data_IF_912130118356
#
_entry.id   IF_912130118356
#
_cell.length_a   1.000
_cell.length_b   1.000
_cell.length_c   1.000
_cell.angle_alpha   90.00
_cell.angle_beta   90.00
_cell.angle_gamma   90.00
#
_symmetry.space_group_name_H-M   'P 1'
#
loop_
_entity.id
_entity.type
_entity.pdbx_description
1 polymer ?
#
# COMPACT_ATOMS: atom_id res chain seq x y z
N UNK A 1 5.63 -3.42 3.85
CA UNK A 1 4.91 -3.81 4.28
C UNK A 1 3.51 -3.80 5.64
N UNK A 2 3.64 -2.84 6.51
CA UNK A 2 2.75 -2.31 7.40
C UNK A 2 1.65 -1.83 6.46
N UNK A 3 1.63 -1.12 5.13
CA UNK A 3 0.66 -0.37 4.11
C UNK A 3 -0.07 -1.41 3.49
N UNK A 4 0.39 -2.43 3.72
CA UNK A 4 -0.03 -3.50 2.33
C UNK A 4 -0.98 -4.22 3.48
N UNK A 5 -0.76 -4.63 4.45
CA UNK A 5 -1.65 -4.87 5.55
C UNK A 5 -2.59 -4.22 5.90
N UNK A 6 -2.54 -2.81 6.25
CA UNK A 6 -3.54 -1.97 6.12
C UNK A 6 -4.75 -1.99 5.01
N UNK A 7 -3.99 -2.20 4.11
CA UNK A 7 -4.71 -1.98 2.59
C UNK A 7 -6.02 -3.83 2.32
N UNK A 8 -5.46 -4.56 3.24
CA UNK A 8 -5.62 -5.50 3.36
C UNK A 8 -6.94 -5.92 4.25
N UNK A 9 -6.83 -5.01 5.48
CA UNK A 9 -7.28 -4.94 6.47
C UNK A 9 -8.70 -3.94 5.64
N UNK A 10 -8.53 -2.76 5.39
CA UNK A 10 -9.73 -2.40 4.39
C UNK A 10 -10.37 -3.12 3.14
N UNK A 11 -9.45 -3.93 2.78
CA UNK A 11 -10.71 -4.49 1.82
C UNK A 11 -11.63 -6.00 2.69
N UNK A 12 -10.88 -6.37 3.29
CA UNK A 12 -11.69 -7.13 4.52
C UNK A 12 -12.78 -6.65 4.77
N UNK A 13 -12.57 -5.06 5.45
CA UNK A 13 -13.94 -4.46 6.15
C UNK A 13 -15.17 -4.35 5.28
N UNK A 14 -14.21 -3.40 3.30
CA UNK A 14 -15.15 -3.35 2.52
C UNK A 14 -16.40 -4.43 2.10
N UNK A 15 -15.29 -6.25 2.44
CA UNK A 15 -16.80 -6.93 2.07
C UNK A 15 -17.30 -7.67 3.50
N UNK A 16 -17.29 -7.07 4.41
CA UNK A 16 -17.93 -7.92 5.85
C UNK A 16 -19.05 -6.52 5.88
N UNK A 17 -18.98 -5.15 5.50
CA UNK A 17 -19.94 -4.00 5.41
C UNK A 17 -20.84 -4.48 4.38
N UNK A 18 -20.46 -4.64 2.91
CA UNK A 18 -20.93 -5.11 1.53
C UNK A 18 -21.93 -6.40 1.84
N UNK A 19 -21.51 -7.73 2.57
CA UNK A 19 -22.10 -8.85 2.74
C UNK A 19 -23.53 -8.29 4.16
N UNK A 20 -23.22 -7.38 5.31
CA UNK A 20 -23.89 -6.93 6.08
C UNK A 20 -25.01 -6.18 6.17
N UNK A 21 -24.75 -5.16 4.64
CA UNK A 21 -26.08 -4.07 4.40
C UNK A 21 -26.91 -4.86 3.33
N UNK A 22 -26.26 -5.96 2.35
CA UNK A 22 -26.54 -6.58 1.15
C UNK A 22 -26.40 -6.12 0.18
N UNK A 23 -25.22 -5.02 0.04
CA UNK A 23 -24.91 -4.26 -0.82
C UNK A 23 -23.44 -4.64 -1.76
N UNK A 24 -23.49 -4.65 -2.92
CA UNK A 24 -22.57 -5.29 -3.97
C UNK A 24 -21.41 -4.41 -4.22
N UNK A 25 -21.61 -2.63 -3.85
CA UNK A 25 -20.88 -1.78 -4.31
C UNK A 25 -19.62 -1.55 -3.58
N UNK A 26 -19.42 -2.46 -1.92
CA UNK A 26 -18.26 -2.23 -1.25
C UNK A 26 -17.37 -3.99 -1.91
N UNK A 27 -17.94 -4.98 -2.82
CA UNK A 27 -17.62 -6.11 -3.78
C UNK A 27 -16.63 -5.43 -4.88
N UNK A 28 -17.48 -4.68 -5.58
CA UNK A 28 -16.43 -3.84 -6.53
C UNK A 28 -15.60 -3.10 -5.45
N UNK A 29 -15.45 -2.31 -5.37
CA UNK A 29 -14.48 -1.22 -4.66
C UNK A 29 -13.53 -1.94 -4.25
N UNK A 30 -13.50 -3.46 -3.49
CA UNK A 30 -12.30 -4.37 -3.20
C UNK A 30 -11.05 -4.34 -4.35
N UNK A 31 -11.97 -4.47 -5.72
CA UNK A 31 -10.96 -4.68 -7.08
C UNK A 31 -10.50 -3.08 -7.07
N UNK A 32 -10.81 -2.52 -6.88
CA UNK A 32 -9.96 -1.00 -7.11
C UNK A 32 -8.80 -0.69 -6.49
N UNK A 33 -9.35 -1.36 -5.18
CA UNK A 33 -8.34 -0.95 -4.16
C UNK A 33 -7.05 -2.18 -4.40
N UNK A 34 -7.22 -3.54 -4.45
CA UNK A 34 -6.36 -4.01 -5.13
C UNK A 34 -5.64 -4.12 -6.05
N UNK A 35 -5.86 -3.38 -7.38
CA UNK A 35 -5.02 -2.65 -8.37
C UNK A 35 -4.28 -1.52 -8.24
N UNK A 36 -5.25 -0.44 -7.12
CA UNK A 36 -3.76 0.77 -5.92
C UNK A 36 -2.76 -0.23 -5.42
N UNK A 37 -3.16 -0.67 -4.97
CA UNK A 37 -2.23 -1.68 -4.18
C UNK A 37 -1.21 -2.35 -4.66
N UNK A 38 -1.60 -3.24 -5.92
CA UNK A 38 -0.81 -3.86 -6.74
C UNK A 38 0.79 -2.85 -7.09
N UNK A 39 -0.52 -1.59 -7.65
CA UNK A 39 0.46 -0.45 -8.13
C UNK A 39 1.50 0.21 -7.01
N UNK A 40 1.18 0.31 -6.11
CA UNK A 40 1.96 1.26 -4.87
C UNK A 40 3.07 -0.03 -4.55
N UNK A 41 2.52 -1.18 -4.40
CA UNK A 41 3.82 -2.09 -4.30
C UNK A 41 5.01 -1.96 -5.42
N UNK A 42 4.13 -1.87 -6.01
CA UNK A 42 5.41 -2.09 -7.32
C UNK A 42 6.41 -0.99 -7.53
N UNK A 43 5.89 0.54 -7.40
CA UNK A 43 6.39 1.70 -7.24
C UNK A 43 7.25 1.75 -6.07
N UNK A 44 6.37 1.41 -4.69
CA UNK A 44 7.50 1.74 -3.37
C UNK A 44 8.68 0.73 -3.67
N UNK A 45 8.86 -0.56 -3.78
CA UNK A 45 9.85 -1.30 -4.80
C UNK A 45 11.12 -1.02 -5.55
N UNK A 46 10.08 -0.65 -6.44
CA UNK A 46 11.14 0.35 -7.39
C UNK A 46 12.06 1.21 -6.93
N UNK A 47 11.13 1.85 -5.51
CA UNK A 47 11.95 3.62 -5.08
C UNK A 47 13.35 2.67 -4.30
N UNK A 48 12.81 1.94 -3.15
CA UNK A 48 13.38 0.90 -2.65
C UNK A 48 14.84 0.73 -2.84
N UNK A 49 14.80 -0.14 -3.98
CA UNK A 49 16.41 -0.46 -4.81
C UNK A 49 16.89 0.55 -5.16
N UNK A 50 16.52 1.60 -5.86
CA UNK A 50 17.43 2.89 -5.96
C UNK A 50 17.65 3.84 -5.33
N UNK A 51 17.23 3.36 -4.01
CA UNK A 51 17.32 4.18 -2.57
C UNK A 51 18.74 3.49 -2.22
N UNK A 52 18.42 2.09 -2.04
CA UNK A 52 19.31 1.36 -1.57
C UNK A 52 20.57 1.01 -2.56
N UNK A 53 19.93 0.84 -4.09
CA UNK A 53 21.63 1.16 -4.44
C UNK A 53 22.32 2.78 -4.54
N UNK A 54 22.08 3.23 -4.66
CA UNK A 54 22.73 5.03 -4.04
C UNK A 54 23.02 5.03 -2.67
N UNK A 55 22.66 4.27 -1.78
CA UNK A 55 22.94 4.79 -0.17
C UNK A 55 23.30 3.47 1.07
N UNK A 56 23.08 2.32 0.02
CA UNK A 56 23.37 1.07 0.27
C UNK A 56 22.96 0.65 2.15
N UNK A 57 21.89 1.55 2.27
CA UNK A 57 20.97 1.20 3.38
C UNK A 57 19.75 1.61 2.85
N UNK A 58 18.17 0.47 3.72
CA UNK A 58 17.07 1.37 3.86
C UNK A 58 16.67 1.47 4.95
N UNK A 59 17.43 2.19 5.96
CA UNK A 59 17.29 3.30 7.04
C UNK A 59 16.40 4.33 6.91
N UNK A 60 15.34 4.72 6.97
CA UNK A 60 14.87 5.99 6.74
C UNK A 60 15.51 7.20 7.31
N UNK A 61 16.12 6.79 8.55
CA UNK A 61 16.63 8.07 9.30
C UNK A 61 17.97 8.50 8.55
N UNK A 62 18.71 7.56 7.83
CA UNK A 62 20.07 7.77 7.08
C UNK A 62 19.21 8.87 5.86
N UNK A 63 18.37 9.19 5.38
CA UNK A 63 17.84 9.89 4.70
C UNK A 63 17.42 11.69 4.82
N UNK A 64 18.53 12.36 5.75
CA UNK A 64 18.74 13.42 5.90
C UNK A 64 19.21 14.25 5.25
N UNK A 65 19.28 14.32 3.53
CA UNK A 65 19.97 15.16 2.81
C UNK A 65 19.21 16.61 2.49
N UNK A 66 17.72 16.31 2.89
CA UNK A 66 17.11 18.03 2.48
C UNK A 66 16.84 18.77 4.16
N UNK A 67 18.02 19.50 4.33
CA UNK A 67 17.61 20.60 5.04
C UNK A 67 17.66 22.32 5.07
N UNK A 68 16.96 22.63 5.74
CA UNK A 68 16.59 24.38 5.11
C UNK A 68 16.82 24.78 6.56
#
# INVERSE_FOLDING_TARGET
>A
MAIELMLLAVNMNFVAFSRFLGDTAGEIFVFFILTVAAAESAIGLAILVVLFRNLSTINVEDIDKLKG
#
